data_IF_988437316523
#
_entry.id   IF_988437316523
#
_cell.length_a   1.000
_cell.length_b   1.000
_cell.length_c   1.000
_cell.angle_alpha   90.00
_cell.angle_beta   90.00
_cell.angle_gamma   90.00
#
_symmetry.space_group_name_H-M   'P 1'
#
loop_
_entity.id
_entity.type
_entity.pdbx_description
1 polymer ?
#
# COMPACT_ATOMS: atom_id res chain seq x y z
N UNK A 1 -55.32 -49.32 29.10
CA UNK A 1 -54.61 -50.74 29.05
C UNK A 1 -55.00 -51.39 30.22
N UNK A 2 -55.81 -52.50 30.30
CA UNK A 2 -56.10 -53.39 31.21
C UNK A 2 -56.06 -54.69 31.34
N UNK A 3 -55.65 -55.62 32.72
CA UNK A 3 -55.07 -56.49 32.53
C UNK A 3 -55.66 -57.72 33.34
N UNK A 4 -56.07 -58.22 32.48
CA UNK A 4 -57.13 -59.71 32.73
C UNK A 4 -56.43 -60.88 33.23
N UNK A 5 -55.43 -61.91 32.90
CA UNK A 5 -54.90 -62.80 33.25
C UNK A 5 -53.31 -62.80 33.20
N UNK A 6 -52.84 -63.13 34.40
CA UNK A 6 -51.05 -63.80 34.42
C UNK A 6 -51.08 -65.33 34.27
N UNK A 7 -50.55 -65.80 33.61
CA UNK A 7 -50.18 -67.17 33.50
C UNK A 7 -48.46 -67.58 33.72
N UNK A 8 -48.00 -67.64 34.65
CA UNK A 8 -46.58 -67.95 34.76
C UNK A 8 -46.72 -69.53 34.86
N UNK A 9 -46.08 -69.79 33.83
CA UNK A 9 -46.02 -71.09 33.04
C UNK A 9 -44.70 -72.00 33.95
N UNK A 10 -43.10 -71.28 34.22
CA UNK A 10 -42.44 -71.23 34.75
C UNK A 10 -41.19 -70.15 34.62
N UNK A 11 -41.96 -69.15 36.53
CA UNK A 11 -41.39 -67.90 36.07
C UNK A 11 -40.92 -67.77 37.52
N UNK A 12 -39.34 -67.73 38.00
CA UNK A 12 -38.91 -67.54 39.22
C UNK A 12 -39.35 -68.67 40.27
N UNK A 13 -40.21 -68.50 41.28
CA UNK A 13 -40.64 -70.20 42.37
C UNK A 13 -41.83 -70.61 41.76
N UNK A 14 -42.80 -69.40 40.67
CA UNK A 14 -44.14 -70.09 40.24
C UNK A 14 -43.66 -70.70 39.09
N UNK A 15 -44.61 -72.22 39.39
CA UNK A 15 -44.73 -73.43 38.40
C UNK A 15 -46.24 -73.34 37.92
N UNK A 16 -46.34 -73.20 36.71
CA UNK A 16 -48.10 -73.49 36.30
C UNK A 16 -48.71 -72.63 37.17
N UNK A 17 -48.21 -71.68 37.46
CA UNK A 17 -49.61 -70.46 38.36
C UNK A 17 -50.34 -69.67 37.60
N UNK A 18 -51.88 -70.08 37.80
CA UNK A 18 -52.75 -68.88 36.93
C UNK A 18 -52.73 -67.48 38.10
N UNK A 19 -53.46 -66.48 37.79
CA UNK A 19 -54.16 -65.33 38.43
C UNK A 19 -54.83 -64.21 37.49
N UNK A 20 -56.35 -64.80 37.66
CA UNK A 20 -57.35 -64.32 37.42
C UNK A 20 -57.23 -62.63 37.68
N UNK A 21 -57.38 -61.50 37.06
CA UNK A 21 -57.71 -59.99 37.70
C UNK A 21 -59.20 -59.93 37.36
N UNK A 22 -59.88 -59.03 38.42
CA UNK A 22 -60.80 -58.38 37.78
C UNK A 22 -60.71 -57.35 37.93
N UNK A 23 -62.26 -56.47 37.69
CA UNK A 23 -62.22 -54.96 37.23
C UNK A 23 -62.02 -54.37 38.77
N UNK A 24 -61.09 -53.26 38.95
CA UNK A 24 -60.94 -52.65 40.23
C UNK A 24 -59.99 -52.79 40.92
N UNK A 25 -59.81 -53.60 42.37
CA UNK A 25 -58.73 -53.53 43.12
C UNK A 25 -58.72 -54.96 43.51
N UNK A 26 -57.32 -55.59 43.19
CA UNK A 26 -56.74 -56.70 43.03
C UNK A 26 -55.84 -57.09 44.43
N UNK A 27 -56.52 -57.06 45.60
CA UNK A 27 -55.18 -57.70 46.83
C UNK A 27 -54.29 -59.03 46.55
N UNK A 28 -52.83 -59.11 46.15
CA UNK A 28 -52.46 -60.14 46.02
C UNK A 28 -51.42 -59.97 47.41
N UNK A 29 -51.50 -61.06 48.13
CA UNK A 29 -51.00 -61.49 49.53
C UNK A 29 -49.82 -62.57 50.05
N UNK A 30 -49.71 -62.69 50.66
CA UNK A 30 -48.67 -64.16 50.95
C UNK A 30 -47.80 -63.56 52.47
N UNK A 31 -46.64 -64.74 53.15
CA UNK A 31 -45.80 -64.36 53.75
C UNK A 31 -44.37 -63.52 52.82
N UNK A 32 -43.50 -63.44 53.82
CA UNK A 32 -42.21 -63.18 52.73
C UNK A 32 -41.76 -63.83 52.36
N UNK A 33 -40.78 -63.65 51.35
CA UNK A 33 -40.62 -64.62 49.81
C UNK A 33 -41.86 -65.22 49.65
N UNK A 34 -43.11 -65.01 49.35
CA UNK A 34 -44.35 -65.55 48.63
C UNK A 34 -44.01 -65.43 47.39
N UNK A 35 -43.05 -64.36 46.81
CA UNK A 35 -42.90 -64.07 45.31
C UNK A 35 -43.66 -62.93 44.54
N UNK A 36 -44.84 -62.09 45.67
CA UNK A 36 -44.81 -60.86 45.35
C UNK A 36 -44.41 -60.16 44.37
N UNK A 37 -43.04 -59.64 44.84
CA UNK A 37 -42.20 -58.88 44.17
C UNK A 37 -41.94 -59.68 42.86
N UNK A 38 -42.04 -60.98 42.93
CA UNK A 38 -41.94 -61.94 41.24
C UNK A 38 -42.78 -61.54 40.43
N UNK A 39 -44.03 -61.39 41.01
CA UNK A 39 -44.89 -61.82 40.28
C UNK A 39 -45.30 -60.07 39.29
N UNK A 40 -44.91 -59.27 40.37
CA UNK A 40 -44.71 -57.73 39.49
C UNK A 40 -43.31 -57.23 38.70
N UNK A 41 -42.35 -58.16 38.34
CA UNK A 41 -41.34 -58.58 37.91
C UNK A 41 -41.88 -59.28 36.29
N UNK A 42 -42.80 -60.08 36.67
CA UNK A 42 -43.32 -61.03 35.45
C UNK A 42 -44.14 -59.55 34.47
N UNK A 43 -44.78 -58.99 35.28
CA UNK A 43 -45.57 -57.93 34.45
C UNK A 43 -45.06 -57.17 33.42
N UNK A 44 -43.70 -56.60 34.20
CA UNK A 44 -42.48 -55.79 33.38
C UNK A 44 -42.14 -56.56 32.83
N UNK A 45 -41.93 -57.66 32.81
CA UNK A 45 -41.29 -58.65 32.25
C UNK A 45 -41.81 -59.07 30.58
N UNK A 46 -43.21 -59.19 30.98
CA UNK A 46 -44.28 -59.20 30.01
C UNK A 46 -44.02 -58.16 28.97
N UNK A 47 -43.72 -56.85 29.65
CA UNK A 47 -44.24 -55.85 28.88
C UNK A 47 -42.77 -55.36 27.70
N UNK A 48 -41.86 -55.48 28.55
CA UNK A 48 -40.39 -54.91 28.20
C UNK A 48 -39.75 -55.30 27.76
N UNK A 49 -39.79 -56.93 28.52
CA UNK A 49 -38.35 -58.12 28.47
C UNK A 49 -37.46 -57.70 29.64
N UNK A 50 -36.43 -57.53 29.48
CA UNK A 50 -35.11 -57.71 30.24
C UNK A 50 -33.58 -57.31 29.74
N UNK A 51 -33.77 -57.11 28.38
CA UNK A 51 -32.51 -56.71 27.82
C UNK A 51 -32.06 -55.41 28.41
N UNK A 52 -30.49 -54.87 28.33
CA UNK A 52 -29.81 -53.73 28.46
C UNK A 52 -30.16 -52.90 27.11
N UNK A 53 -30.55 -51.94 27.16
CA UNK A 53 -30.20 -50.73 25.98
C UNK A 53 -28.73 -50.58 25.96
N UNK A 54 -28.14 -50.62 24.07
CA UNK A 54 -27.09 -50.01 23.74
C UNK A 54 -25.73 -50.87 24.42
N UNK A 55 -25.95 -51.74 24.12
CA UNK A 55 -24.89 -52.95 24.02
C UNK A 55 -24.43 -53.56 22.85
N UNK A 56 -23.40 -53.09 22.59
CA UNK A 56 -22.67 -54.35 21.76
C UNK A 56 -23.20 -55.80 21.53
N UNK A 57 -23.43 -56.19 22.53
CA UNK A 57 -23.94 -57.47 23.26
C UNK A 57 -24.89 -57.81 23.73
N UNK A 58 -25.59 -58.56 23.19
CA UNK A 58 -26.96 -59.01 23.82
C UNK A 58 -26.58 -59.27 25.50
N UNK A 59 -27.15 -58.27 26.12
CA UNK A 59 -26.88 -58.58 27.90
C UNK A 59 -28.22 -58.48 28.58
N UNK A 60 -28.45 -59.48 29.57
CA UNK A 60 -29.71 -59.17 29.94
C UNK A 60 -29.79 -58.43 31.66
N UNK A 61 -30.75 -57.56 32.13
CA UNK A 61 -30.33 -57.22 33.32
C UNK A 61 -30.52 -58.35 34.43
N UNK A 62 -29.80 -58.56 35.56
CA UNK A 62 -29.58 -58.82 36.85
C UNK A 62 -31.62 -59.78 37.01
N UNK A 63 -31.96 -58.65 36.86
CA UNK A 63 -33.81 -58.83 37.02
C UNK A 63 -34.24 -60.62 36.01
N UNK A 64 -33.28 -60.69 35.38
CA UNK A 64 -33.71 -62.03 34.41
C UNK A 64 -33.44 -63.07 35.12
N UNK A 65 -32.16 -63.05 35.40
CA UNK A 65 -31.33 -64.10 35.94
C UNK A 65 -32.33 -64.54 37.56
N UNK A 66 -32.32 -63.33 38.20
CA UNK A 66 -33.21 -63.72 39.48
C UNK A 66 -34.25 -63.94 39.38
N UNK A 67 -34.81 -64.45 38.46
CA UNK A 67 -36.40 -64.70 38.09
C UNK A 67 -36.33 -65.96 37.52
N UNK A 68 -34.75 -66.42 36.54
CA UNK A 68 -34.54 -68.06 35.94
C UNK A 68 -35.24 -68.69 37.09
N UNK A 69 -35.87 -69.75 36.78
CA UNK A 69 -36.27 -71.17 37.58
C UNK A 69 -35.17 -72.09 37.52
N UNK A 70 -34.77 -72.75 39.01
CA UNK A 70 -33.63 -73.01 39.40
C UNK A 70 -33.96 -74.89 38.42
N UNK A 71 -34.45 -75.03 38.47
CA UNK A 71 -35.42 -76.47 38.30
C UNK A 71 -36.08 -77.02 37.14
N UNK A 72 -36.14 -75.75 36.27
CA UNK A 72 -36.65 -75.99 34.88
C UNK A 72 -36.23 -75.00 33.75
N UNK A 73 -36.25 -76.10 32.77
CA UNK A 73 -35.33 -75.90 31.73
C UNK A 73 -36.66 -74.60 31.11
N UNK A 74 -37.88 -74.77 31.07
CA UNK A 74 -39.10 -73.73 31.07
C UNK A 74 -38.83 -72.77 31.56
N UNK A 75 -38.91 -71.37 31.00
CA UNK A 75 -38.54 -69.96 31.18
C UNK A 75 -40.19 -69.08 30.66
N UNK A 76 -40.97 -69.47 30.78
CA UNK A 76 -41.97 -68.81 29.90
C UNK A 76 -43.47 -68.39 30.83
N UNK A 77 -44.46 -67.62 30.23
CA UNK A 77 -45.78 -67.00 30.33
C UNK A 77 -46.52 -66.88 29.48
N UNK A 78 -47.36 -66.18 30.36
CA UNK A 78 -48.83 -65.81 28.94
C UNK A 78 -49.46 -64.56 30.09
N UNK A 79 -49.62 -63.51 29.12
CA UNK A 79 -50.49 -62.37 29.91
C UNK A 79 -51.61 -61.77 29.37
N UNK A 80 -52.75 -61.51 29.76
CA UNK A 80 -53.84 -61.33 28.48
C UNK A 80 -53.88 -60.09 29.15
N UNK A 81 -54.41 -59.14 27.78
CA UNK A 81 -54.59 -57.43 28.42
C UNK A 81 -55.98 -56.57 27.02
N UNK A 82 -56.21 -56.08 27.34
CA UNK A 82 -56.95 -55.33 27.14
C UNK A 82 -56.85 -54.08 26.62
N UNK A 83 -57.01 -53.40 25.57
CA UNK A 83 -56.17 -52.14 25.04
C UNK A 83 -57.56 -51.18 24.12
N UNK A 84 -58.40 -50.26 24.17
CA UNK A 84 -59.36 -49.67 23.25
C UNK A 84 -60.50 -51.10 22.72
N UNK A 85 -60.72 -51.83 23.57
CA UNK A 85 -61.92 -52.74 23.47
C UNK A 85 -61.41 -54.18 22.85
N UNK A 86 -60.36 -54.17 22.59
CA UNK A 86 -59.70 -55.09 21.82
C UNK A 86 -58.93 -56.35 22.85
N UNK A 87 -59.11 -57.15 22.99
CA UNK A 87 -58.18 -58.54 23.84
C UNK A 87 -56.68 -58.93 23.04
N UNK A 88 -56.22 -58.96 23.48
CA UNK A 88 -54.75 -59.36 23.26
C UNK A 88 -53.68 -60.42 24.29
N UNK A 89 -53.41 -61.39 23.63
CA UNK A 89 -52.56 -62.44 24.51
C UNK A 89 -50.96 -62.22 24.03
N UNK A 90 -50.34 -61.83 25.04
CA UNK A 90 -48.73 -61.87 25.11
C UNK A 90 -48.36 -63.16 25.52
N UNK A 91 -47.38 -64.08 24.28
CA UNK A 91 -46.66 -65.59 25.16
C UNK A 91 -45.43 -64.89 24.98
N UNK A 92 -44.75 -65.18 25.92
CA UNK A 92 -42.98 -65.15 26.18
C UNK A 92 -42.51 -65.92 26.45
N UNK A 93 -41.12 -66.59 25.73
CA UNK A 93 -40.15 -67.25 26.03
C UNK A 93 -38.84 -66.46 26.27
N UNK A 94 -38.86 -66.29 28.03
CA UNK A 94 -37.76 -65.44 28.51
C UNK A 94 -36.31 -66.02 28.59
N UNK A 95 -36.37 -67.32 28.08
CA UNK A 95 -34.46 -68.24 27.81
C UNK A 95 -34.39 -67.94 26.63
N UNK A 96 -35.21 -67.99 25.38
CA UNK A 96 -34.97 -68.37 23.88
C UNK A 96 -35.29 -66.90 23.45
N UNK A 97 -35.57 -65.78 24.53
CA UNK A 97 -35.97 -64.53 24.08
C UNK A 97 -37.29 -64.23 23.30
N UNK A 98 -37.89 -65.44 23.02
CA UNK A 98 -39.06 -65.09 21.94
C UNK A 98 -40.40 -64.13 22.27
N UNK A 99 -40.84 -63.79 21.81
CA UNK A 99 -41.61 -63.52 21.97
C UNK A 99 -43.60 -63.10 21.13
N UNK A 100 -44.67 -63.74 21.00
CA UNK A 100 -45.70 -63.80 20.25
C UNK A 100 -46.69 -63.14 20.98
N UNK A 101 -47.35 -62.04 20.30
CA UNK A 101 -49.01 -61.29 20.57
C UNK A 101 -49.76 -61.67 19.60
N UNK A 102 -50.63 -62.04 19.84
CA UNK A 102 -52.19 -62.32 19.37
C UNK A 102 -53.41 -61.71 19.68
N UNK A 103 -53.93 -61.68 18.63
CA UNK A 103 -55.53 -60.75 18.94
C UNK A 103 -56.47 -62.22 19.40
N UNK A 104 -56.65 -62.05 20.56
CA UNK A 104 -57.92 -62.87 21.21
C UNK A 104 -59.31 -63.82 20.04
N UNK A 105 -59.46 -62.80 19.65
CA UNK A 105 -60.68 -63.24 18.99
C UNK A 105 -60.30 -63.75 17.91
N UNK A 106 -59.40 -63.28 16.56
CA UNK A 106 -59.55 -63.55 15.58
C UNK A 106 -57.74 -64.89 16.11
N UNK A 107 -57.23 -64.97 16.52
CA UNK A 107 -55.74 -65.84 17.01
C UNK A 107 -54.70 -65.64 15.95
N UNK A 108 -54.83 -64.35 15.20
CA UNK A 108 -53.83 -64.06 14.52
C UNK A 108 -52.26 -63.61 15.26
N UNK A 109 -51.40 -63.89 14.51
CA UNK A 109 -50.26 -63.38 15.26
C UNK A 109 -50.00 -61.77 14.71
N UNK A 110 -49.62 -60.89 15.96
CA UNK A 110 -49.82 -59.31 14.92
C UNK A 110 -48.33 -58.74 15.54
N UNK A 111 -47.50 -59.77 15.80
CA UNK A 111 -46.15 -59.03 16.13
C UNK A 111 -45.71 -57.92 14.89
N UNK A 112 -46.24 -57.93 13.67
CA UNK A 112 -46.25 -57.55 12.28
C UNK A 112 -46.01 -55.92 12.58
N UNK A 113 -47.44 -55.64 13.09
CA UNK A 113 -47.91 -54.47 13.75
C UNK A 113 -46.88 -53.32 14.53
N UNK A 114 -45.99 -53.79 15.04
CA UNK A 114 -45.22 -53.33 16.13
C UNK A 114 -43.62 -53.30 15.72
N UNK A 115 -43.41 -52.27 15.35
CA UNK A 115 -41.89 -51.66 15.28
C UNK A 115 -40.79 -52.44 16.59
N UNK A 116 -39.56 -52.73 16.29
CA UNK A 116 -38.32 -53.12 17.04
C UNK A 116 -37.79 -51.67 17.99
N UNK A 117 -37.28 -51.87 18.87
CA UNK A 117 -36.71 -51.09 19.70
C UNK A 117 -35.04 -50.82 19.20
N UNK A 118 -34.78 -49.87 18.55
CA UNK A 118 -33.46 -49.87 18.24
C UNK A 118 -31.97 -50.08 18.94
N UNK A 119 -31.98 -49.76 20.48
CA UNK A 119 -31.30 -49.92 21.24
C UNK A 119 -31.15 -51.43 21.87
N UNK A 120 -32.44 -52.24 21.87
CA UNK A 120 -32.61 -53.44 22.43
C UNK A 120 -33.44 -54.77 22.08
N UNK A 121 -33.69 -54.24 20.32
CA UNK A 121 -34.70 -55.06 19.72
C UNK A 121 -35.74 -55.74 19.60
N UNK A 122 -36.28 -55.47 21.09
CA UNK A 122 -37.71 -55.68 21.53
C UNK A 122 -38.62 -55.11 20.95
N UNK A 123 -39.49 -55.83 20.73
CA UNK A 123 -41.07 -55.54 20.11
C UNK A 123 -41.49 -54.22 20.80
N UNK A 124 -42.07 -53.18 20.41
CA UNK A 124 -42.48 -52.22 21.26
C UNK A 124 -43.78 -51.56 21.23
N UNK A 125 -44.87 -53.35 21.18
CA UNK A 125 -45.76 -52.74 21.53
C UNK A 125 -46.64 -52.42 22.59
N UNK A 126 -45.36 -52.34 24.02
CA UNK A 126 -45.95 -51.62 25.44
C UNK A 126 -45.87 -50.11 25.16
N UNK A 127 -45.02 -49.31 24.29
CA UNK A 127 -44.75 -48.30 24.28
C UNK A 127 -45.93 -47.85 23.44
N UNK A 128 -46.17 -48.33 22.42
CA UNK A 128 -47.18 -47.72 21.16
C UNK A 128 -48.54 -48.36 22.23
N UNK A 129 -49.05 -48.82 22.38
CA UNK A 129 -50.07 -48.99 23.12
C UNK A 129 -50.69 -47.97 24.84
N UNK A 130 -49.20 -48.08 25.26
CA UNK A 130 -49.22 -47.10 26.51
C UNK A 130 -48.92 -45.37 26.59
N UNK A 131 -48.45 -45.47 25.58
CA UNK A 131 -47.37 -43.77 25.39
C UNK A 131 -46.66 -43.73 26.31
N UNK A 132 -46.14 -44.98 26.75
CA UNK A 132 -44.69 -44.29 27.80
C UNK A 132 -44.04 -45.65 27.62
N UNK A 133 -42.84 -45.31 28.06
CA UNK A 133 -41.32 -46.36 28.15
C UNK A 133 -41.57 -47.14 29.08
N UNK A 134 -40.45 -48.10 29.19
CA UNK A 134 -40.06 -48.57 30.21
C UNK A 134 -39.89 -47.80 31.95
N UNK A 135 -39.20 -47.02 31.71
CA UNK A 135 -38.86 -46.16 32.58
C UNK A 135 -39.61 -44.97 33.48
N UNK A 136 -40.92 -44.84 32.38
CA UNK A 136 -41.77 -43.95 33.32
C UNK A 136 -42.36 -45.42 33.65
N UNK A 137 -43.10 -46.04 33.10
CA UNK A 137 -44.02 -47.41 33.70
C UNK A 137 -43.52 -47.81 35.12
N UNK A 138 -41.89 -48.16 35.40
CA UNK A 138 -41.61 -48.57 36.45
C UNK A 138 -41.41 -47.52 37.24
N UNK A 139 -41.68 -46.38 37.21
CA UNK A 139 -41.41 -45.18 38.30
C UNK A 139 -42.94 -44.65 38.65
N UNK A 140 -43.95 -44.86 37.94
CA UNK A 140 -45.70 -43.97 37.83
C UNK A 140 -46.40 -45.45 38.10
N UNK A 141 -46.11 -46.83 37.48
CA UNK A 141 -47.73 -46.95 37.55
C UNK A 141 -47.35 -48.69 37.89
N UNK A 142 -45.55 -49.06 38.18
CA UNK A 142 -45.31 -50.23 38.91
C UNK A 142 -44.45 -49.64 39.86
N UNK A 143 -45.06 -49.42 41.07
CA UNK A 143 -44.36 -48.86 42.27
C UNK A 143 -43.31 -50.22 42.75
N UNK A 144 -42.36 -50.18 42.29
CA UNK A 144 -41.56 -51.06 43.59
C UNK A 144 -41.48 -50.82 45.24
N UNK A 145 -41.56 -52.07 45.97
CA UNK A 145 -41.36 -52.07 47.74
C UNK A 145 -40.00 -51.08 47.76
N UNK A 146 -40.01 -49.94 48.43
CA UNK A 146 -38.98 -48.93 48.99
C UNK A 146 -38.29 -48.33 48.15
N UNK A 147 -38.81 -47.61 46.94
CA UNK A 147 -38.55 -46.78 45.95
C UNK A 147 -39.16 -45.82 46.22
N UNK A 148 -39.18 -44.91 46.81
CA UNK A 148 -39.22 -43.16 46.62
C UNK A 148 -38.81 -43.06 45.40
N UNK A 149 -39.39 -42.34 44.24
CA UNK A 149 -38.56 -42.10 43.15
C UNK A 149 -37.66 -41.05 43.65
N UNK A 150 -36.67 -41.78 42.67
CA UNK A 150 -35.57 -40.99 42.67
C UNK A 150 -35.64 -39.90 41.15
N UNK A 151 -36.32 -38.68 41.56
CA UNK A 151 -36.43 -37.53 40.62
C UNK A 151 -35.55 -37.66 39.33
N UNK A 152 -34.30 -37.77 39.64
CA UNK A 152 -33.41 -36.96 38.65
C UNK A 152 -33.30 -37.76 36.85
N UNK A 153 -33.82 -39.34 36.90
CA UNK A 153 -33.54 -39.74 35.76
C UNK A 153 -34.93 -39.41 34.96
N UNK A 154 -35.98 -39.54 35.63
CA UNK A 154 -37.45 -39.41 35.58
C UNK A 154 -37.41 -37.23 34.84
N UNK A 155 -36.64 -36.80 35.75
CA UNK A 155 -36.90 -35.58 35.45
C UNK A 155 -36.04 -35.36 33.95
N UNK A 156 -34.73 -35.82 33.87
CA UNK A 156 -33.67 -35.63 32.68
C UNK A 156 -34.22 -36.17 31.58
N UNK A 157 -35.33 -37.58 31.38
CA UNK A 157 -36.08 -38.14 30.50
C UNK A 157 -37.48 -37.09 30.06
N UNK A 158 -37.99 -36.47 31.07
CA UNK A 158 -38.57 -35.65 30.90
C UNK A 158 -38.71 -34.33 29.97
N UNK A 159 -37.98 -33.45 30.45
CA UNK A 159 -37.35 -32.47 30.47
C UNK A 159 -36.08 -32.80 29.02
N UNK A 160 -35.85 -33.99 28.52
CA UNK A 160 -35.24 -34.07 27.47
C UNK A 160 -36.45 -34.06 26.44
N UNK A 161 -37.68 -34.84 26.73
CA UNK A 161 -39.18 -34.94 25.49
C UNK A 161 -39.39 -33.37 25.72
N UNK A 162 -39.64 -32.48 26.48
CA UNK A 162 -40.44 -31.25 26.19
C UNK A 162 -39.58 -30.33 25.69
N UNK A 163 -37.97 -30.52 25.91
CA UNK A 163 -37.03 -29.68 24.71
C UNK A 163 -37.12 -30.15 23.44
N UNK A 164 -37.15 -31.53 23.09
CA UNK A 164 -37.41 -31.54 21.97
C UNK A 164 -38.71 -31.63 20.90
N UNK A 165 -39.86 -31.64 22.07
CA UNK A 165 -41.48 -31.20 21.98
C UNK A 165 -41.18 -29.65 21.44
N UNK A 166 -40.99 -28.87 22.17
CA UNK A 166 -40.40 -27.29 21.95
C UNK A 166 -40.08 -26.81 20.95
N UNK A 167 -38.71 -27.15 20.23
CA UNK A 167 -37.98 -27.12 19.17
C UNK A 167 -38.34 -27.70 17.98
N UNK A 168 -38.89 -29.33 17.88
CA UNK A 168 -39.68 -29.93 16.53
C UNK A 168 -40.57 -30.37 16.36
N UNK A 169 -41.72 -29.93 17.08
CA UNK A 169 -43.04 -30.45 17.42
C UNK A 169 -43.28 -31.85 17.18
N UNK A 170 -41.86 -32.61 17.08
CA UNK A 170 -41.72 -34.39 17.44
C UNK A 170 -41.10 -34.58 18.90
N UNK A 171 -41.44 -35.31 19.42
CA UNK A 171 -40.58 -35.73 20.88
C UNK A 171 -39.39 -36.46 20.47
N UNK A 172 -39.64 -37.17 19.39
CA UNK A 172 -38.58 -38.27 18.90
C UNK A 172 -37.25 -37.98 18.73
N UNK A 173 -37.41 -35.94 17.42
CA UNK A 173 -36.29 -35.96 16.87
C UNK A 173 -35.36 -34.91 18.10
N UNK A 174 -34.27 -35.43 18.44
CA UNK A 174 -32.97 -34.04 18.95
C UNK A 174 -32.56 -33.72 18.06
N UNK A 175 -32.99 -31.90 17.52
CA UNK A 175 -32.28 -31.28 16.95
C UNK A 175 -30.83 -31.18 17.37
N UNK A 176 -30.24 -31.46 18.66
CA UNK A 176 -28.93 -31.06 19.04
C UNK A 176 -28.22 -32.31 18.38
N UNK A 177 -28.75 -33.62 18.40
CA UNK A 177 -28.24 -34.44 17.70
C UNK A 177 -27.98 -34.48 16.18
N UNK A 178 -28.62 -33.79 15.63
CA UNK A 178 -29.08 -33.50 14.26
C UNK A 178 -27.75 -32.44 13.79
N UNK A 179 -27.65 -31.69 14.51
CA UNK A 179 -26.85 -30.70 14.02
C UNK A 179 -25.39 -31.03 14.41
N UNK A 180 -25.02 -31.94 15.45
CA UNK A 180 -23.90 -32.65 16.06
C UNK A 180 -23.25 -33.58 14.79
N UNK A 181 -24.43 -34.42 13.93
CA UNK A 181 -24.31 -35.21 12.84
C UNK A 181 -23.91 -34.27 11.58
N UNK A 182 -24.40 -33.40 11.16
CA UNK A 182 -24.26 -32.45 10.53
C UNK A 182 -22.93 -31.61 10.17
N UNK A 183 -22.47 -31.12 11.48
CA UNK A 183 -21.56 -30.64 11.74
C UNK A 183 -20.34 -32.00 11.68
N UNK A 184 -20.18 -33.16 11.77
CA UNK A 184 -19.79 -34.34 11.49
C UNK A 184 -19.08 -34.37 10.51
N UNK A 185 -19.85 -34.59 9.67
CA UNK A 185 -20.82 -34.72 8.36
C UNK A 185 -19.44 -33.57 7.90
N UNK A 186 -19.91 -32.30 7.47
CA UNK A 186 -18.99 -31.16 7.49
C UNK A 186 -17.55 -31.53 7.50
N UNK A 187 -17.11 -32.01 9.02
CA UNK A 187 -15.69 -32.25 9.48
C UNK A 187 -15.33 -32.96 8.71
N UNK A 188 -15.93 -33.96 8.35
CA UNK A 188 -15.53 -34.97 7.56
C UNK A 188 -15.17 -35.27 6.28
N UNK A 189 -16.01 -34.06 5.34
CA UNK A 189 -15.99 -33.92 3.85
C UNK A 189 -14.98 -32.46 3.49
N UNK A 190 -15.36 -31.74 4.29
CA UNK A 190 -14.41 -30.57 4.04
C UNK A 190 -13.56 -30.18 5.21
N UNK A 191 -13.37 -30.96 6.11
CA UNK A 191 -12.33 -30.83 7.06
C UNK A 191 -12.51 -29.54 7.94
N UNK A 192 -11.41 -29.23 8.23
CA UNK A 192 -11.55 -28.12 9.43
C UNK A 192 -10.29 -26.80 9.12
N UNK A 193 -10.84 -25.33 9.05
CA UNK A 193 -9.48 -24.37 9.05
C UNK A 193 -8.11 -24.93 9.31
N UNK A 194 -8.14 -25.75 10.77
CA UNK A 194 -7.09 -25.92 11.15
C UNK A 194 -6.15 -26.90 10.46
N UNK A 195 -6.47 -27.64 10.17
CA UNK A 195 -5.90 -29.01 9.23
C UNK A 195 -5.50 -29.33 7.54
N UNK A 196 -4.52 -29.00 8.04
CA UNK A 196 -3.83 -28.04 6.15
C UNK A 196 -4.04 -28.92 5.06
N UNK A 197 -3.97 -30.18 5.20
CA UNK A 197 -4.52 -30.89 3.89
C UNK A 197 -6.14 -31.22 3.64
N UNK A 198 -6.81 -30.75 4.66
CA UNK A 198 -8.28 -30.25 4.18
C UNK A 198 -8.67 -29.13 3.27
N UNK A 199 -9.68 -29.54 2.34
CA UNK A 199 -10.24 -28.61 1.32
C UNK A 199 -10.50 -27.75 1.75
N UNK A 200 -10.70 -27.58 3.17
CA UNK A 200 -10.96 -25.77 3.78
C UNK A 200 -9.79 -25.39 4.03
N UNK A 201 -8.63 -26.04 4.52
CA UNK A 201 -7.68 -25.52 5.15
C UNK A 201 -6.69 -25.00 3.78
N UNK A 202 -7.32 -25.78 2.86
CA UNK A 202 -6.28 -24.93 1.74
C UNK A 202 -6.47 -24.04 1.16
N UNK A 203 -8.06 -23.61 0.87
CA UNK A 203 -8.61 -23.01 0.47
C UNK A 203 -8.40 -21.35 1.52
N UNK A 204 -8.29 -21.64 3.00
CA UNK A 204 -7.83 -20.99 3.78
C UNK A 204 -6.52 -20.26 3.75
N UNK A 205 -5.49 -21.47 3.23
CA UNK A 205 -4.04 -21.08 2.29
C UNK A 205 -4.01 -20.47 1.49
N UNK A 206 -5.03 -20.37 0.52
CA UNK A 206 -4.94 -19.82 -0.59
C UNK A 206 -5.33 -18.56 -0.36
N UNK A 207 -6.47 -17.77 0.53
CA UNK A 207 -7.07 -16.80 0.85
C UNK A 207 -6.13 -15.74 1.50
N UNK A 208 -5.06 -16.63 2.38
CA UNK A 208 -4.26 -15.76 3.32
C UNK A 208 -2.84 -15.77 1.90
N UNK A 209 -2.98 -16.41 1.51
CA UNK A 209 -1.53 -15.59 0.74
C UNK A 209 -1.91 -15.11 -0.71
N UNK A 210 -3.34 -14.86 -0.86
CA UNK A 210 -3.92 -13.81 -1.98
C UNK A 210 -3.82 -12.60 -1.23
N UNK A 211 -4.68 -12.56 0.00
CA UNK A 211 -4.26 -11.47 0.75
C UNK A 211 -3.02 -10.79 1.11
N UNK A 212 -2.17 -11.67 1.52
CA UNK A 212 -0.30 -10.86 1.40
C UNK A 212 -0.27 -10.75 -0.03
N UNK A 213 -0.36 -11.06 -1.13
CA UNK A 213 -0.01 -10.72 -2.26
C UNK A 213 -0.63 -9.44 -2.63
N UNK A 214 -1.71 -9.09 -2.46
CA UNK A 214 -3.13 -7.81 -2.44
C UNK A 214 -2.34 -6.58 -1.22
N UNK A 215 -1.69 -7.22 -0.23
CA UNK A 215 -1.09 -6.28 0.16
C UNK A 215 0.30 -5.78 -0.15
N UNK A 216 0.90 -6.60 -1.00
CA UNK A 216 2.49 -5.65 -1.50
C UNK A 216 1.88 -5.43 -2.27
N UNK A 217 0.85 -5.57 -3.23
CA UNK A 217 0.75 -5.18 -4.58
C UNK A 217 -0.44 -3.82 -4.28
N UNK A 218 -0.69 -3.52 -3.05
CA UNK A 218 -1.66 -1.94 -2.50
C UNK A 218 -0.08 -1.05 -1.99
N UNK A 219 1.20 -1.75 -1.37
CA UNK A 219 1.96 -1.13 -0.88
C UNK A 219 2.80 -0.88 -1.99
N UNK A 220 3.25 -1.78 -3.22
CA UNK A 220 3.90 -0.98 -4.60
C UNK A 220 2.66 0.12 -5.30
N UNK A 221 1.90 -0.09 -5.00
CA UNK A 221 0.97 0.97 -5.93
C UNK A 221 0.92 2.23 -5.04
N UNK A 222 1.27 2.26 -4.21
CA UNK A 222 1.27 3.84 -2.84
C UNK A 222 2.60 4.11 -3.42
N UNK A 223 3.64 3.37 -3.46
CA UNK A 223 5.12 4.26 -3.90
C UNK A 223 5.10 4.55 -5.30
N UNK A 224 4.67 3.88 -6.00
CA UNK A 224 4.26 4.61 -7.83
C UNK A 224 3.46 5.50 -7.76
N UNK A 225 2.53 5.80 -7.17
CA UNK A 225 1.91 7.15 -7.02
C UNK A 225 2.68 8.28 -6.37
N UNK A 226 3.48 8.24 -5.23
CA UNK A 226 4.56 9.39 -4.77
C UNK A 226 5.30 9.35 -5.86
N UNK A 227 6.01 8.61 -6.57
CA UNK A 227 6.75 8.52 -7.50
C UNK A 227 5.99 9.63 -8.68
N UNK A 228 5.18 9.44 -8.80
CA UNK A 228 4.31 9.85 -9.81
C UNK A 228 4.19 11.38 -9.30
N UNK A 229 3.69 11.55 -8.12
CA UNK A 229 4.01 13.04 -8.08
C UNK A 229 4.74 13.81 -7.93
N UNK A 230 6.04 13.32 -7.27
CA UNK A 230 7.55 13.78 -7.63
C UNK A 230 7.49 14.16 -8.60
N UNK A 231 7.27 13.20 -9.70
CA UNK A 231 7.90 13.80 -11.51
C UNK A 231 7.02 14.75 -11.82
N UNK A 232 5.68 14.72 -10.93
CA UNK A 232 4.62 16.12 -11.66
C UNK A 232 5.27 17.15 -10.97
N UNK A 233 6.06 16.78 -9.58
CA UNK A 233 6.20 18.07 -8.99
C UNK A 233 7.48 18.97 -9.56
N UNK A 234 8.47 18.18 -10.32
CA UNK A 234 9.85 18.26 -10.27
C UNK A 234 9.89 18.55 -11.95
N UNK A 235 8.63 18.56 -12.57
CA UNK A 235 8.50 18.51 -13.93
C UNK A 235 9.12 19.91 -14.94
N UNK A 236 8.02 20.83 -13.88
CA UNK A 236 8.53 22.18 -13.83
C UNK A 236 9.30 22.75 -14.01
N UNK A 237 9.92 22.47 -12.74
CA UNK A 237 11.20 23.00 -12.31
C UNK A 237 12.95 22.41 -13.41
N UNK A 238 11.93 21.15 -13.76
CA UNK A 238 13.33 21.21 -14.97
C UNK A 238 13.26 22.14 -16.46
N UNK A 239 11.70 22.05 -16.82
CA UNK A 239 11.54 22.73 -18.05
C UNK A 239 11.95 24.14 -17.60
N UNK A 240 11.94 24.86 -16.43
CA UNK A 240 12.50 26.31 -15.88
C UNK A 240 13.95 26.34 -15.71
N UNK A 241 14.04 25.42 -15.32
CA UNK A 241 15.64 25.54 -15.55
C UNK A 241 16.63 25.37 -16.95
N UNK A 242 16.01 24.72 -17.88
CA UNK A 242 16.36 24.06 -19.08
C UNK A 242 16.09 25.74 -19.67
N UNK A 243 14.93 26.50 -19.38
CA UNK A 243 14.82 27.92 -20.05
C UNK A 243 15.75 28.80 -19.84
N UNK A 244 16.26 29.02 -18.41
CA UNK A 244 17.05 29.69 -17.80
C UNK A 244 18.35 29.77 -18.84
N UNK A 245 18.60 27.84 -18.85
CA UNK A 245 19.98 27.72 -19.41
C UNK A 245 20.10 28.43 -20.75
N UNK A 246 18.88 28.00 -21.44
CA UNK A 246 18.94 28.24 -22.79
C UNK A 246 19.28 29.92 -22.78
N UNK A 247 18.78 30.72 -22.47
CA UNK A 247 18.60 32.21 -21.83
C UNK A 247 20.14 32.30 -22.03
N UNK A 248 21.34 31.45 -20.34
CA UNK A 248 22.53 32.03 -20.27
C UNK A 248 23.25 31.73 -21.48
N UNK A 249 22.82 30.77 -22.47
CA UNK A 249 24.00 30.23 -23.40
C UNK A 249 23.87 31.37 -24.55
N UNK A 250 22.50 32.03 -24.65
CA UNK A 250 22.51 32.75 -25.57
C UNK A 250 23.21 34.15 -25.35
N UNK A 251 22.90 34.34 -24.25
CA UNK A 251 23.48 35.70 -23.41
C UNK A 251 25.49 35.48 -23.46
N UNK A 252 25.88 34.03 -23.75
CA UNK A 252 27.35 33.75 -23.54
C UNK A 252 28.09 34.13 -24.57
N UNK A 253 26.77 33.42 -25.61
CA UNK A 253 26.84 33.71 -27.48
C UNK A 253 27.18 35.10 -27.81
N UNK A 254 26.30 36.11 -27.77
CA UNK A 254 26.36 37.72 -27.85
C UNK A 254 27.52 38.23 -26.98
N UNK A 255 27.69 37.85 -26.02
CA UNK A 255 28.94 38.13 -25.67
C UNK A 255 30.17 38.01 -26.27
N UNK A 256 30.69 37.03 -26.30
CA UNK A 256 32.01 36.14 -27.27
C UNK A 256 31.46 37.05 -28.58
N UNK A 257 30.33 36.77 -28.98
CA UNK A 257 30.44 37.64 -30.71
C UNK A 257 30.81 38.99 -30.25
N UNK A 258 30.57 39.40 -29.35
CA UNK A 258 30.86 41.04 -28.60
C UNK A 258 32.35 41.34 -29.01
N UNK A 259 33.11 40.46 -28.10
CA UNK A 259 34.42 40.55 -27.70
C UNK A 259 34.94 40.40 -28.92
N UNK A 260 34.68 38.74 -29.28
CA UNK A 260 35.27 38.95 -31.40
C UNK A 260 35.22 40.10 -32.18
N UNK A 261 34.48 40.45 -31.98
CA UNK A 261 34.24 42.23 -32.91
C UNK A 261 35.14 43.23 -32.31
N UNK A 262 35.28 43.55 -30.84
CA UNK A 262 36.25 44.38 -30.18
C UNK A 262 37.28 43.80 -30.69
N UNK A 263 37.69 42.48 -30.45
CA UNK A 263 38.76 41.97 -31.01
C UNK A 263 39.52 42.59 -32.42
N UNK A 264 38.46 42.25 -33.04
CA UNK A 264 38.92 42.52 -34.70
C UNK A 264 39.29 44.00 -34.99
N UNK A 265 38.28 44.76 -34.32
CA UNK A 265 38.31 46.33 -34.45
C UNK A 265 39.70 46.93 -34.36
N UNK A 266 40.27 45.99 -32.69
CA UNK A 266 41.72 46.31 -32.50
C UNK A 266 42.72 46.09 -33.27
N UNK A 267 42.44 44.60 -34.34
CA UNK A 267 43.28 43.69 -35.38
C UNK A 267 43.33 45.31 -36.55
N UNK A 268 42.24 45.72 -36.88
CA UNK A 268 42.12 46.83 -38.04
C UNK A 268 42.62 48.10 -37.50
N UNK A 269 42.63 48.29 -36.48
CA UNK A 269 43.38 49.85 -36.20
C UNK A 269 44.63 49.70 -35.88
N UNK A 270 45.05 48.63 -35.07
CA UNK A 270 46.80 48.07 -35.53
C UNK A 270 47.28 47.81 -37.02
N UNK A 271 46.50 47.32 -37.94
CA UNK A 271 46.72 47.11 -39.81
C UNK A 271 46.48 48.49 -40.32
N UNK A 272 45.88 49.49 -40.30
CA UNK A 272 45.84 51.04 -40.27
C UNK A 272 47.47 51.23 -39.98
N UNK A 273 47.96 51.66 -39.10
CA UNK A 273 48.70 51.84 -38.44
C UNK A 273 50.42 51.16 -39.05
N UNK A 274 49.92 49.83 -39.25
CA UNK A 274 51.08 49.22 -40.15
C UNK A 274 51.03 49.91 -41.34
N UNK A 275 50.33 49.99 -42.23
CA UNK A 275 50.36 50.16 -43.66
C UNK A 275 50.63 52.10 -43.87
N UNK A 276 49.94 53.05 -42.45
CA UNK A 276 50.84 53.88 -42.35
C UNK A 276 52.20 54.15 -42.46
N UNK A 277 53.22 52.95 -41.19
CA UNK A 277 54.54 52.84 -41.06
C UNK A 277 54.64 52.44 -42.66
N UNK A 278 54.63 51.23 -43.11
CA UNK A 278 54.91 50.91 -44.05
C UNK A 278 54.75 51.79 -45.51
N UNK A 279 53.79 53.05 -45.67
CA UNK A 279 54.16 53.93 -46.62
C UNK A 279 55.06 54.53 -46.03
N UNK A 280 55.31 55.57 -45.02
CA UNK A 280 56.68 56.01 -44.87
C UNK A 280 57.62 55.15 -45.32
N UNK A 281 58.05 54.06 -44.53
CA UNK A 281 59.19 53.02 -45.00
C UNK A 281 59.21 53.51 -46.32
N UNK A 282 58.44 53.08 -47.44
CA UNK A 282 58.89 53.15 -49.00
C UNK A 282 58.68 54.98 -49.33
N UNK A 283 58.17 55.97 -48.75
CA UNK A 283 58.89 56.90 -48.98
C UNK A 283 60.04 57.12 -48.86
N UNK A 284 60.74 56.78 -47.60
CA UNK A 284 62.42 56.92 -47.55
C UNK A 284 63.35 55.84 -47.95
N UNK A 285 62.54 54.51 -48.75
CA UNK A 285 63.25 53.68 -49.01
C UNK A 285 64.02 54.48 -50.65
N UNK A 286 63.99 55.70 -50.91
CA UNK A 286 64.10 56.29 -52.02
C UNK A 286 65.14 56.92 -51.37
N UNK A 287 65.50 57.05 -50.00
CA UNK A 287 66.67 58.09 -49.50
C UNK A 287 67.61 56.75 -48.93
N UNK A 288 67.73 55.85 -49.32
CA UNK A 288 68.30 54.77 -48.54
C UNK A 288 69.68 54.58 -48.79
N UNK A 289 70.21 55.33 -50.16
CA UNK A 289 71.91 55.27 -50.22
C UNK A 289 71.83 56.94 -50.09
N UNK A 290 71.32 57.53 -49.45
CA UNK A 290 71.45 59.01 -49.57
C UNK A 290 72.56 59.51 -48.40
N UNK A 291 73.93 59.99 -49.18
CA UNK A 291 74.87 60.01 -48.40
C UNK A 291 75.07 61.30 -47.22
N UNK A 292 74.88 60.88 -45.67
CA UNK A 292 74.88 61.17 -44.95
C UNK A 292 75.26 62.44 -44.67
N UNK A 293 77.13 62.38 -45.37
CA UNK A 293 77.78 63.59 -44.93
C UNK A 293 77.45 64.89 -45.75
N UNK A 294 76.42 64.89 -46.61
CA UNK A 294 75.73 66.00 -47.47
C UNK A 294 74.84 66.47 -46.84
N UNK A 295 74.10 65.78 -44.64
CA UNK A 295 73.00 66.52 -44.66
C UNK A 295 73.30 68.09 -44.07
N UNK A 296 74.56 67.86 -43.30
CA UNK A 296 74.66 69.53 -43.36
C UNK A 296 74.54 70.71 -44.60
N UNK A 297 75.49 70.62 -45.13
CA UNK A 297 74.95 71.22 -46.38
C UNK A 297 73.71 71.03 -46.90
N UNK A 298 73.02 70.38 -47.13
CA UNK A 298 71.60 70.42 -47.75
C UNK A 298 70.82 71.16 -46.08
N UNK A 299 70.98 71.20 -45.45
CA UNK A 299 70.65 72.02 -44.40
C UNK A 299 70.69 73.48 -44.54
N UNK A 300 72.17 73.59 -44.52
CA UNK A 300 72.17 75.19 -45.06
C UNK A 300 71.67 75.77 -45.95
N UNK A 301 71.80 74.79 -47.18
CA UNK A 301 70.85 75.77 -48.32
C UNK A 301 69.68 75.26 -48.07
N UNK A 302 68.76 74.86 -47.60
CA UNK A 302 67.62 74.69 -47.28
C UNK A 302 67.18 76.20 -45.88
N UNK A 303 67.97 76.69 -45.32
CA UNK A 303 68.29 77.84 -44.35
C UNK A 303 68.26 79.13 -45.69
N UNK A 304 69.41 78.92 -46.35
CA UNK A 304 69.56 79.70 -47.20
C UNK A 304 68.08 79.98 -48.25
N UNK A 305 67.29 78.98 -48.83
CA UNK A 305 66.68 79.09 -49.46
C UNK A 305 65.11 79.75 -48.71
N UNK A 306 65.14 79.43 -47.10
CA UNK A 306 64.12 80.03 -46.60
C UNK A 306 64.05 81.40 -46.64
N UNK A 307 65.50 81.52 -46.17
CA UNK A 307 65.88 83.05 -45.86
C UNK A 307 65.89 84.06 -47.22
N UNK A 308 66.12 83.67 -48.58
CA UNK A 308 65.88 84.14 -49.80
C UNK A 308 64.38 84.36 -49.96
N UNK A 309 63.53 83.46 -49.39
CA UNK A 309 61.98 83.15 -49.82
C UNK A 309 61.19 84.49 -48.67
N UNK A 310 62.28 84.72 -47.65
CA UNK A 310 61.57 85.67 -46.60
C UNK A 310 61.89 87.04 -47.33
N UNK A 311 63.12 87.15 -48.08
CA UNK A 311 63.92 88.59 -48.66
C UNK A 311 63.30 88.74 -50.07
N UNK A 312 62.50 88.04 -50.58
CA UNK A 312 61.48 87.95 -51.60
C UNK A 312 60.20 88.59 -51.15
N UNK A 313 59.53 88.24 -50.29
CA UNK A 313 58.50 88.58 -49.87
C UNK A 313 58.80 90.02 -49.33
N UNK A 314 59.69 89.92 -48.51
CA UNK A 314 59.85 91.64 -48.36
C UNK A 314 60.31 92.93 -49.31
N UNK A 315 61.21 92.37 -50.31
CA UNK A 315 60.72 93.06 -51.64
C UNK A 315 59.89 93.29 -52.45
N UNK A 316 58.98 92.16 -52.70
CA UNK A 316 57.62 91.95 -53.02
C UNK A 316 56.80 93.32 -52.25
N UNK A 317 56.96 93.00 -50.86
CA UNK A 317 56.00 94.27 -50.10
C UNK A 317 56.52 95.45 -50.30
N UNK A 318 58.01 95.80 -50.47
CA UNK A 318 58.68 97.21 -50.71
C UNK A 318 58.09 97.58 -52.31
N UNK A 319 58.09 96.65 -52.90
CA UNK A 319 57.72 97.55 -54.41
C UNK A 319 56.13 97.28 -54.72
N UNK A 320 55.44 96.59 -53.72
CA UNK A 320 53.80 97.00 -54.20
C UNK A 320 53.43 98.41 -53.18
N UNK A 321 54.80 98.77 -51.87
CA UNK A 321 54.23 99.85 -51.30
C UNK A 321 55.10 100.88 -52.11
N UNK A 322 55.99 100.92 -52.85
CA UNK A 322 56.96 101.94 -54.01
C UNK A 322 55.40 102.02 -55.00
N UNK A 323 54.94 101.31 -55.33
CA UNK A 323 53.86 100.96 -56.67
C UNK A 323 52.54 102.34 -56.04
N UNK A 324 52.35 101.53 -54.74
CA UNK A 324 51.07 102.89 -54.49
C UNK A 324 51.67 104.00 -53.68
N UNK A 325 52.77 104.15 -53.68
CA UNK A 325 53.35 105.72 -53.31
C UNK A 325 53.47 106.56 -55.11
N UNK A 326 53.64 105.79 -55.99
CA UNK A 326 53.53 106.44 -57.50
C UNK A 326 52.40 106.41 -57.62
N UNK A 327 50.86 105.67 -57.21
CA UNK A 327 49.79 105.87 -57.86
C UNK A 327 49.00 107.17 -57.05
N UNK A 328 49.43 107.35 -56.27
CA UNK A 328 48.85 108.52 -55.19
C UNK A 328 50.07 109.58 -54.62
N UNK A 329 50.66 110.45 -54.85
CA UNK A 329 51.96 110.92 -54.48
C UNK A 329 51.48 112.00 -53.94
N UNK A 330 50.35 112.62 -54.37
CA UNK A 330 50.10 113.59 -53.53
C UNK A 330 49.20 113.01 -52.03
N UNK A 331 48.95 112.53 -52.01
CA UNK A 331 48.35 111.52 -50.46
C UNK A 331 49.70 111.40 -49.44
N UNK A 332 50.73 110.81 -50.25
CA UNK A 332 51.86 110.93 -49.36
C UNK A 332 52.50 111.81 -48.96
N UNK A 333 52.43 113.00 -50.05
CA UNK A 333 52.79 113.92 -50.10
C UNK A 333 52.19 114.89 -48.56
N UNK A 334 51.53 115.15 -48.19
CA UNK A 334 50.42 115.54 -47.21
C UNK A 334 50.68 114.77 -46.00
N UNK A 335 50.69 113.60 -45.73
CA UNK A 335 50.73 112.69 -44.71
C UNK A 335 52.54 112.92 -44.31
N UNK A 336 53.23 113.50 -44.63
CA UNK A 336 54.77 113.61 -44.62
C UNK A 336 55.42 115.14 -44.51
N UNK A 337 54.34 116.05 -44.67
CA UNK A 337 54.62 117.37 -44.50
C UNK A 337 55.79 118.09 -43.27
N UNK A 338 55.71 116.83 -42.03
CA UNK A 338 56.73 117.11 -41.04
C UNK A 338 57.93 116.84 -41.25
N UNK A 339 58.45 116.33 -42.41
CA UNK A 339 59.85 115.73 -42.75
C UNK A 339 60.10 116.66 -43.87
N UNK A 340 59.79 117.97 -44.15
CA UNK A 340 60.71 119.27 -44.37
C UNK A 340 61.21 119.34 -43.45
N UNK A 341 61.30 119.49 -42.10
CA UNK A 341 61.70 120.50 -41.27
C UNK A 341 62.54 119.50 -40.53
N UNK A 342 63.40 118.39 -40.78
CA UNK A 342 63.55 117.04 -40.44
C UNK A 342 65.40 117.73 -41.60
N UNK A 343 66.68 117.81 -40.49
CA UNK A 343 67.83 118.42 -40.65
C UNK A 343 68.48 117.01 -41.22
N UNK A 344 68.98 116.67 -41.81
CA UNK A 344 69.46 115.71 -42.59
C UNK A 344 71.00 115.29 -42.40
N UNK A 345 71.68 116.13 -41.31
CA UNK A 345 72.46 115.84 -40.23
C UNK A 345 72.40 114.58 -39.16
N UNK A 346 71.21 115.45 -38.76
CA UNK A 346 70.50 114.99 -37.55
C UNK A 346 70.06 112.98 -38.17
N UNK A 347 69.90 112.91 -39.45
CA UNK A 347 69.00 111.50 -39.51
C UNK A 347 70.64 110.97 -39.54
N UNK A 348 71.77 110.84 -40.37
CA UNK A 348 72.53 110.11 -40.42
C UNK A 348 73.22 109.74 -39.21
N UNK A 349 73.34 110.79 -38.03
CA UNK A 349 73.87 110.28 -36.74
C UNK A 349 72.59 109.29 -35.92
N UNK A 350 71.62 109.20 -36.23
CA UNK A 350 70.56 108.59 -35.79
C UNK A 350 70.79 106.96 -36.66
N UNK A 351 70.95 107.09 -37.99
CA UNK A 351 71.05 105.79 -38.42
C UNK A 351 72.71 105.03 -37.87
N UNK A 352 73.35 106.05 -37.50
CA UNK A 352 74.57 105.41 -37.09
C UNK A 352 74.25 104.39 -35.81
N UNK A 353 73.64 105.39 -34.97
CA UNK A 353 73.45 104.89 -33.76
C UNK A 353 72.60 103.86 -33.69
N UNK A 354 71.75 103.49 -34.34
CA UNK A 354 70.62 102.44 -34.26
C UNK A 354 71.77 101.24 -35.12
N UNK A 355 72.76 101.27 -36.03
CA UNK A 355 73.78 100.31 -36.75
C UNK A 355 74.41 100.28 -35.52
N UNK A 356 74.84 101.01 -34.76
CA UNK A 356 75.65 100.37 -33.68
C UNK A 356 74.58 99.72 -32.45
N UNK A 357 72.96 100.15 -32.13
CA UNK A 357 72.76 99.18 -31.51
C UNK A 357 72.58 97.72 -31.86
N UNK A 358 71.99 97.98 -33.11
CA UNK A 358 72.08 96.64 -33.58
C UNK A 358 73.19 95.54 -33.35
N UNK A 359 74.41 95.96 -33.55
CA UNK A 359 75.82 95.24 -33.45
C UNK A 359 75.84 95.11 -32.10
N UNK A 360 75.60 95.62 -31.06
CA UNK A 360 75.24 95.07 -29.62
C UNK A 360 74.37 94.24 -29.40
N UNK A 361 72.92 94.23 -30.46
CA UNK A 361 71.97 93.56 -30.09
C UNK A 361 72.10 91.97 -30.41
N UNK A 362 73.22 91.85 -31.67
CA UNK A 362 73.32 90.96 -32.07
C UNK A 362 74.70 90.21 -31.35
N UNK A 363 75.87 90.96 -30.70
CA UNK A 363 76.53 90.45 -30.09
C UNK A 363 76.28 89.82 -28.38
N UNK A 364 74.89 90.40 -28.21
CA UNK A 364 74.23 90.50 -26.33
C UNK A 364 73.65 88.33 -27.04
N UNK A 365 73.16 88.23 -28.00
CA UNK A 365 72.56 87.40 -28.41
C UNK A 365 73.78 86.13 -28.76
N UNK A 366 74.59 86.23 -29.25
CA UNK A 366 75.98 85.79 -29.97
C UNK A 366 76.52 85.17 -28.12
N UNK A 367 76.77 85.90 -27.62
CA UNK A 367 77.26 85.73 -25.64
C UNK A 367 76.12 84.65 -25.02
N UNK A 368 74.77 84.90 -25.55
CA UNK A 368 73.87 84.21 -24.73
C UNK A 368 73.62 82.89 -25.04
N UNK A 369 73.85 82.77 -26.59
CA UNK A 369 73.52 81.18 -27.12
C UNK A 369 75.18 80.97 -26.52
N UNK A 370 76.52 81.11 -26.43
CA UNK A 370 77.35 80.87 -25.95
C UNK A 370 77.15 80.29 -24.71
N UNK A 371 76.27 81.39 -23.55
CA UNK A 371 75.64 80.87 -22.19
C UNK A 371 75.35 79.96 -22.24
N UNK A 372 74.52 79.54 -22.69
CA UNK A 372 73.30 78.36 -22.89
C UNK A 372 74.16 77.26 -23.66
N UNK A 373 74.98 77.35 -24.26
CA UNK A 373 76.12 76.02 -24.70
C UNK A 373 76.83 75.71 -23.52
N UNK A 374 77.38 76.91 -22.64
CA UNK A 374 78.43 76.15 -21.84
C UNK A 374 77.86 75.59 -20.37
N UNK A 375 76.44 76.05 -20.27
CA UNK A 375 75.33 75.59 -19.53
C UNK A 375 74.81 74.07 -19.82
N UNK A 376 74.79 73.50 -20.93
CA UNK A 376 74.90 72.29 -21.41
C UNK A 376 75.93 71.29 -21.64
N UNK A 377 76.83 71.90 -21.27
CA UNK A 377 78.19 71.01 -21.16
C UNK A 377 78.79 70.54 -19.88
N UNK A 378 78.79 71.72 -18.72
CA UNK A 378 78.26 70.88 -17.57
C UNK A 378 77.47 70.23 -17.11
#
# INVERSE_FOLDING_TARGET
MILNRLYLKSFGKFKDKEIILTDGLNIIYGPNEAGKSTIQKFIEGMFFGFKKPYKSRRIFTNEQQSCQPWDSDIYTGILEYEHQGKKYQIERDFKNDDLVIRDVLTGENINKLFKQHKGTKELNFAENHMNINKNVFSNTISISQGRSVSDEELSREVSSKLSNLSYSGNADISIRRACMELEKVLREEAGSEKAPKSPMGILTKQINQLEEEKAKIESILSKVRHFEAQLAENRPLILENLEKKRKKEADIKTLNDYLLAKKLKNVQEQEEKICKINKHIYELEKFRYFPVHQKERLMELKEAIKNLGNNLKEVDLSLKKQREIRRQPQKYLEKHEYLRDLDMESAVYISRDYALYQSFQEQIDQKKKLMETTEKAL
#
